data_IF_997500050606
#
_entry.id   IF_997500050606
#
_cell.length_a   1.000
_cell.length_b   1.000
_cell.length_c   1.000
_cell.angle_alpha   90.00
_cell.angle_beta   90.00
_cell.angle_gamma   90.00
#
_symmetry.space_group_name_H-M   'P 1'
#
loop_
_entity.id
_entity.type
_entity.pdbx_description
1 polymer ?
#
# COMPACT_ATOMS: atom_id res chain seq x y z
N UNK A 1 2.32 -34.06 -12.41
CA UNK A 1 3.62 -33.60 -11.67
C UNK A 1 3.38 -31.78 -11.82
N UNK A 2 2.40 -31.19 -10.98
CA UNK A 2 1.91 -29.41 -10.80
C UNK A 2 3.12 -29.09 -10.39
N UNK A 3 3.87 -28.43 -10.65
CA UNK A 3 4.89 -27.47 -9.77
C UNK A 3 4.02 -26.63 -8.80
N UNK A 4 4.30 -26.78 -7.54
CA UNK A 4 3.80 -25.42 -6.13
C UNK A 4 4.68 -24.24 -6.78
N UNK A 5 3.84 -23.47 -7.41
CA UNK A 5 4.83 -22.00 -7.36
C UNK A 5 5.00 -21.28 -6.33
N UNK A 6 6.05 -21.29 -6.00
CA UNK A 6 5.92 -20.28 -4.65
C UNK A 6 6.53 -19.32 -5.19
N UNK A 7 5.52 -18.45 -5.37
CA UNK A 7 5.07 -16.91 -5.79
C UNK A 7 6.13 -16.57 -4.67
N UNK A 8 7.04 -15.39 -5.44
CA UNK A 8 8.54 -15.18 -4.44
C UNK A 8 7.80 -14.00 -3.43
N UNK A 9 8.20 -13.99 -2.27
CA UNK A 9 8.41 -13.30 -1.07
C UNK A 9 8.59 -11.62 -1.80
N UNK A 10 7.18 -11.47 -2.71
CA UNK A 10 6.73 -10.59 -2.79
C UNK A 10 7.17 -9.38 -2.13
N UNK A 11 7.68 -7.97 -2.47
CA UNK A 11 8.53 -6.52 -1.74
C UNK A 11 7.54 -6.37 -0.68
N UNK A 12 7.43 -5.82 0.43
CA UNK A 12 6.72 -5.08 1.31
C UNK A 12 6.22 -4.43 0.68
N UNK A 13 4.87 -4.25 0.03
CA UNK A 13 4.56 -3.11 -0.86
C UNK A 13 3.59 -2.46 -0.07
N UNK A 14 3.97 -2.14 1.36
CA UNK A 14 3.53 -0.98 2.34
C UNK A 14 4.47 0.48 2.05
N UNK A 15 3.60 1.72 1.75
CA UNK A 15 4.31 2.87 2.04
C UNK A 15 4.31 3.51 3.68
N UNK A 16 5.61 4.53 3.60
CA UNK A 16 6.14 4.61 4.55
C UNK A 16 4.84 5.42 5.32
N UNK A 17 4.32 5.43 6.46
CA UNK A 17 3.62 5.99 7.37
C UNK A 17 3.63 7.68 7.36
N UNK A 18 4.32 8.13 7.21
CA UNK A 18 5.29 9.78 6.88
C UNK A 18 5.74 9.50 5.68
N UNK A 19 4.98 10.68 4.71
CA UNK A 19 6.04 11.11 3.64
C UNK A 19 7.38 11.57 4.37
N UNK A 20 7.89 12.07 2.82
CA UNK A 20 9.15 12.02 3.24
C UNK A 20 9.59 13.64 3.75
N UNK A 21 8.08 14.21 3.98
CA UNK A 21 8.59 16.02 4.81
C UNK A 21 8.14 15.74 6.37
N UNK A 22 8.00 14.26 6.57
CA UNK A 22 7.47 13.99 8.13
C UNK A 22 6.05 13.80 8.43
N UNK A 23 5.00 14.17 7.54
CA UNK A 23 3.40 14.28 7.43
C UNK A 23 2.82 12.69 7.53
N UNK A 24 2.07 13.05 8.75
CA UNK A 24 1.04 11.39 8.27
C UNK A 24 0.08 11.54 7.88
N UNK A 25 0.34 10.28 7.01
CA UNK A 25 -1.05 9.61 6.08
C UNK A 25 -2.40 9.61 6.49
N UNK A 26 -2.45 9.35 7.87
CA UNK A 26 -4.25 8.98 8.59
C UNK A 26 -4.57 10.40 9.48
N UNK A 27 -3.61 10.92 9.63
CA UNK A 27 -3.98 12.27 10.42
C UNK A 27 -3.29 13.28 9.81
N UNK A 28 -2.48 13.51 9.05
CA UNK A 28 -1.90 15.19 8.47
C UNK A 28 -1.39 15.64 9.76
N UNK A 29 -0.80 15.34 10.59
CA UNK A 29 0.46 15.73 11.07
C UNK A 29 2.62 15.64 10.88
N UNK A 30 2.84 16.85 10.82
CA UNK A 30 4.30 16.46 11.10
C UNK A 30 4.58 15.57 12.07
N UNK A 31 5.92 14.90 12.18
CA UNK A 31 5.91 13.81 13.29
C UNK A 31 5.10 13.49 13.98
N UNK A 32 4.21 13.05 13.17
CA UNK A 32 3.20 12.48 14.42
C UNK A 32 3.06 11.05 15.05
N UNK A 33 3.20 10.45 16.37
CA UNK A 33 3.90 9.36 16.97
C UNK A 33 2.02 9.02 17.30
N UNK A 34 1.14 9.46 17.49
CA UNK A 34 -0.45 8.86 18.09
C UNK A 34 -0.83 7.84 17.72
N UNK A 35 -0.31 7.00 18.64
CA UNK A 35 -1.26 5.28 18.88
C UNK A 35 -1.82 4.69 17.86
N UNK A 36 -3.08 5.48 17.44
CA UNK A 36 -3.93 4.93 17.04
C UNK A 36 -3.84 4.96 15.22
N UNK A 37 -2.45 6.01 14.78
CA UNK A 37 -2.23 6.00 13.72
C UNK A 37 -0.88 5.00 13.39
N UNK A 38 -0.28 4.28 14.27
CA UNK A 38 0.53 3.65 14.33
C UNK A 38 -0.13 2.07 14.12
N UNK A 39 -1.28 2.07 15.08
CA UNK A 39 -1.94 1.05 14.78
C UNK A 39 -2.46 0.51 13.27
N UNK A 40 -3.23 1.65 13.12
CA UNK A 40 -3.88 2.00 11.99
C UNK A 40 -3.13 1.37 10.79
N UNK A 41 -1.70 1.49 10.52
CA UNK A 41 -0.45 1.80 9.66
C UNK A 41 -0.28 0.43 10.27
N UNK A 42 -0.15 -0.23 10.84
CA UNK A 42 0.41 -1.59 11.41
C UNK A 42 -0.40 -2.63 10.99
N UNK A 43 -2.07 -2.79 11.07
CA UNK A 43 -2.89 -3.54 10.39
C UNK A 43 -3.34 -3.22 9.18
N UNK A 44 -3.27 -1.61 8.57
CA UNK A 44 -3.56 -2.02 6.97
C UNK A 44 -2.74 -3.01 5.86
N UNK A 45 -3.25 -3.33 4.91
CA UNK A 45 -2.71 -4.26 3.99
C UNK A 45 -2.27 -3.58 2.48
N UNK A 46 -1.53 -3.36 1.55
CA UNK A 46 -1.32 -2.79 0.51
C UNK A 46 -1.20 -3.86 -0.85
N UNK A 47 -1.57 -3.10 -2.02
CA UNK A 47 -1.06 -4.16 -3.01
C UNK A 47 -1.08 -3.00 -4.03
N UNK A 48 0.71 -3.05 -5.08
CA UNK A 48 0.38 -3.08 -6.22
C UNK A 48 -1.28 -1.91 -6.93
N UNK A 49 -1.22 -0.75 -7.16
CA UNK A 49 -2.28 -0.40 -7.90
C UNK A 49 -2.61 -0.96 -9.13
N UNK A 50 -3.76 -1.34 -9.34
CA UNK A 50 -3.97 -2.30 -10.79
C UNK A 50 -4.28 -1.56 -11.60
N UNK A 51 -4.17 -0.27 -11.54
CA UNK A 51 -4.81 0.25 -12.67
C UNK A 51 -3.73 1.61 -13.44
N UNK A 52 -2.44 1.70 -12.46
CA UNK A 52 -1.17 2.44 -12.91
C UNK A 52 -0.37 1.38 -13.13
N UNK A 53 -0.23 0.56 -12.48
CA UNK A 53 1.13 -0.83 -12.36
C UNK A 53 2.23 -0.14 -11.25
N UNK A 54 1.71 0.58 -10.25
CA UNK A 54 2.88 0.97 -9.34
C UNK A 54 3.30 2.50 -9.57
N UNK A 55 2.79 2.79 -10.72
CA UNK A 55 3.91 3.87 -11.93
C UNK A 55 3.52 5.80 -11.25
N UNK A 56 2.34 5.26 -10.63
CA UNK A 56 1.51 6.90 -10.64
C UNK A 56 0.92 7.28 -11.16
N UNK A 57 1.00 7.26 -12.65
CA UNK A 57 0.81 7.43 -13.95
C UNK A 57 -0.52 6.90 -14.63
N UNK A 58 -1.40 7.44 -15.16
CA UNK A 58 -2.52 6.71 -15.90
C UNK A 58 -1.71 6.80 -17.23
N UNK A 59 -1.56 7.52 -17.46
CA UNK A 59 -0.74 8.22 -18.91
C UNK A 59 -0.10 8.72 -19.08
N UNK A 60 1.40 8.49 -19.24
CA UNK A 60 2.71 8.69 -19.05
C UNK A 60 3.02 10.08 -20.08
N UNK A 61 2.37 9.87 -21.16
CA UNK A 61 2.25 10.85 -22.25
C UNK A 61 1.62 12.41 -21.75
N UNK A 62 1.08 11.77 -21.23
CA UNK A 62 0.28 13.42 -20.80
C UNK A 62 0.54 13.78 -19.75
N UNK A 63 1.58 13.30 -18.64
CA UNK A 63 1.55 13.23 -17.16
C UNK A 63 0.27 13.15 -16.31
N UNK A 64 -1.08 12.45 -16.55
CA UNK A 64 -1.93 12.35 -16.29
C UNK A 64 -1.85 11.37 -14.83
N UNK A 65 -1.92 11.78 -13.35
CA UNK A 65 -1.58 11.27 -12.41
C UNK A 65 -3.01 10.08 -12.11
N UNK A 66 -2.48 8.65 -11.60
CA UNK A 66 -3.39 7.75 -11.82
C UNK A 66 -4.09 8.56 -9.92
N UNK A 67 -5.58 8.37 -9.95
CA UNK A 67 -6.44 9.27 -9.01
C UNK A 67 -6.62 7.77 -8.03
N UNK A 68 -6.26 6.66 -7.92
CA UNK A 68 -7.01 5.40 -7.67
C UNK A 68 -5.73 5.02 -6.60
N UNK A 69 -4.71 5.74 -6.76
CA UNK A 69 -3.62 5.49 -5.73
C UNK A 69 -2.98 6.09 -4.74
N UNK A 70 -2.21 5.93 -3.76
CA UNK A 70 -1.18 6.94 -3.38
C UNK A 70 -0.10 6.35 -3.37
N UNK A 71 0.83 7.07 -4.02
CA UNK A 71 2.38 6.25 -4.19
C UNK A 71 2.76 5.11 -5.09
N UNK A 72 1.73 4.91 -6.10
CA UNK A 72 1.13 3.33 -6.99
C UNK A 72 0.97 2.27 -5.68
N UNK A 73 -0.04 2.54 -5.04
CA UNK A 73 -0.30 1.90 -3.88
C UNK A 73 -1.81 1.82 -3.72
N UNK A 74 -2.79 0.81 -3.20
CA UNK A 74 -4.24 0.83 -2.31
C UNK A 74 -4.12 -0.11 -0.90
N UNK A 75 -4.60 0.57 -0.24
CA UNK A 75 -4.95 -0.30 0.55
C UNK A 75 -6.10 -1.40 0.26
N UNK A 76 -5.95 -2.56 0.80
CA UNK A 76 -6.75 -3.29 0.26
C UNK A 76 -7.33 -4.13 1.66
N UNK A 77 -8.39 -4.88 1.86
CA UNK A 77 -8.65 -5.63 3.03
C UNK A 77 -8.33 -7.02 3.05
N UNK A 78 -7.93 -6.83 4.14
CA UNK A 78 -6.42 -7.84 4.65
C UNK A 78 -7.92 -8.96 4.62
N UNK A 79 -7.05 -9.86 3.58
CA UNK A 79 -7.48 -11.23 3.81
C UNK A 79 -8.41 -12.45 5.02
N UNK A 80 -8.89 -12.43 5.74
CA UNK A 80 -9.40 -12.73 6.90
C UNK A 80 -9.03 -14.24 7.04
N UNK A 81 -7.35 -14.47 7.47
CA UNK A 81 -7.04 -15.91 7.58
C UNK A 81 -8.09 -16.67 8.08
N UNK A 82 -8.92 -17.53 7.28
CA UNK A 82 -9.74 -18.59 7.96
C UNK A 82 -8.93 -19.85 8.30
N UNK A 83 -8.44 -19.86 9.33
CA UNK A 83 -7.71 -21.47 9.79
C UNK A 83 -8.75 -22.14 9.62
N UNK A 84 -8.55 -23.10 8.59
CA UNK A 84 -9.27 -24.29 8.37
C UNK A 84 -9.02 -24.96 9.31
N UNK A 85 -9.52 -25.31 10.30
CA UNK A 85 -9.25 -26.50 11.39
C UNK A 85 -9.42 -27.75 10.57
#
# INVERSE_FOLDING_TARGET
MQALQLQGMGDVVRPARLNAAGWCMWCLERGCSKVRCIQSHERSAWAVCPVCDGTEWSDPATATRCTNCMYGVVEIDAPCLSVVR
#
